data_IF_120880305027
#
_entry.id   IF_120880305027
#
_cell.length_a   1.000
_cell.length_b   1.000
_cell.length_c   1.000
_cell.angle_alpha   90.00
_cell.angle_beta   90.00
_cell.angle_gamma   90.00
#
_symmetry.space_group_name_H-M   'P 1'
#
loop_
_entity.id
_entity.type
_entity.pdbx_description
1 polymer ?
#
# COMPACT_ATOMS: atom_id res chain seq x y z
N UNK A 1 9.88 -7.45 2.63
CA UNK A 1 9.18 -6.30 2.93
C UNK A 1 8.52 -5.27 2.00
N UNK A 2 7.08 -4.95 2.53
CA UNK A 2 6.55 -3.70 1.26
C UNK A 2 6.80 -2.94 2.67
N UNK A 3 6.03 -1.43 0.91
CA UNK A 3 6.04 0.05 1.33
C UNK A 3 4.67 0.42 0.99
N UNK A 4 4.20 1.49 1.16
CA UNK A 4 3.02 1.84 0.70
C UNK A 4 3.84 3.13 -0.37
N UNK A 5 3.00 3.25 -1.64
CA UNK A 5 3.73 3.91 -2.83
C UNK A 5 3.99 5.48 -2.58
N UNK A 6 5.17 6.17 -3.10
CA UNK A 6 5.09 7.50 -2.59
C UNK A 6 4.78 8.22 -3.81
N UNK A 7 4.36 7.45 -4.87
CA UNK A 7 3.83 8.63 -6.26
C UNK A 7 2.37 8.21 -5.91
N UNK A 8 1.85 7.98 -4.85
CA UNK A 8 0.20 8.44 -4.67
C UNK A 8 -0.07 9.03 -3.31
N UNK A 9 -0.31 10.26 -3.97
CA UNK A 9 -1.20 11.73 -3.17
C UNK A 9 -2.42 11.57 -2.81
N UNK A 10 -2.96 11.34 -1.47
CA UNK A 10 -3.92 10.97 -0.75
C UNK A 10 -4.74 12.21 -1.21
N UNK A 11 -6.09 12.06 -0.92
CA UNK A 11 -7.81 12.57 -1.01
C UNK A 11 -8.38 12.44 -0.07
N UNK A 12 -8.00 13.02 1.16
CA UNK A 12 -8.90 12.28 2.62
C UNK A 12 -10.31 12.85 2.52
N UNK A 13 -10.87 13.74 1.40
CA UNK A 13 -12.09 13.99 1.85
C UNK A 13 -12.92 12.92 0.89
N UNK A 14 -12.61 12.46 -0.14
CA UNK A 14 -13.84 11.61 -0.60
C UNK A 14 -13.12 10.08 -0.53
N UNK A 15 -12.06 9.78 0.32
CA UNK A 15 -11.33 8.95 0.83
C UNK A 15 -10.73 7.88 -0.69
N UNK A 16 -10.09 8.75 -0.85
CA UNK A 16 -9.30 8.23 -2.27
C UNK A 16 -7.68 8.20 -2.63
N UNK A 17 -7.02 7.59 -3.20
CA UNK A 17 -5.88 8.37 -3.43
C UNK A 17 -5.55 8.71 -5.22
N UNK A 18 -4.99 9.38 -5.26
CA UNK A 18 -4.49 9.63 -6.77
C UNK A 18 -3.48 9.25 -7.47
N UNK A 19 -3.03 8.89 -8.08
CA UNK A 19 -1.41 7.78 -8.91
C UNK A 19 -1.38 9.27 -10.09
N UNK A 20 -0.27 9.61 -9.79
CA UNK A 20 0.24 11.12 -10.62
C UNK A 20 0.88 10.33 -12.13
N UNK A 21 1.20 9.16 -11.64
CA UNK A 21 2.11 8.34 -12.62
C UNK A 21 0.90 7.72 -14.05
N UNK A 22 -0.25 7.06 -13.82
CA UNK A 22 -0.95 6.89 -14.57
C UNK A 22 -2.39 7.57 -14.69
N UNK A 23 -2.56 8.71 -13.94
CA UNK A 23 -3.74 9.74 -14.06
C UNK A 23 -4.98 9.08 -13.51
N UNK A 24 -4.95 8.19 -12.90
CA UNK A 24 -6.28 7.43 -12.06
C UNK A 24 -6.62 7.95 -10.56
N UNK A 25 -7.72 7.63 -10.45
CA UNK A 25 -8.22 7.81 -9.02
C UNK A 25 -8.75 6.34 -8.34
N UNK A 26 -7.71 5.80 -7.14
CA UNK A 26 -8.21 4.59 -6.73
C UNK A 26 -9.02 5.36 -5.11
N UNK A 27 -10.24 4.98 -6.08
CA UNK A 27 -11.48 4.97 -4.28
C UNK A 27 -11.84 3.73 -3.82
N UNK A 28 -11.32 3.82 -2.44
CA UNK A 28 -11.42 2.95 -1.38
C UNK A 28 -13.19 3.31 -0.58
N UNK A 29 -13.19 2.30 0.15
CA UNK A 29 -14.22 2.25 1.13
C UNK A 29 -13.84 2.62 2.19
N UNK A 30 -14.47 3.01 3.55
CA UNK A 30 -14.05 3.47 4.85
C UNK A 30 -13.07 1.94 5.30
N UNK A 31 -13.06 1.15 5.20
CA UNK A 31 -12.64 -0.29 5.84
C UNK A 31 -11.24 0.12 5.13
N UNK A 32 -11.22 0.27 3.61
CA UNK A 32 -9.89 -0.14 2.77
C UNK A 32 -9.34 0.81 3.33
N UNK A 33 -9.94 1.94 2.97
CA UNK A 33 -9.18 3.22 3.44
C UNK A 33 -8.18 3.68 4.76
N UNK A 34 -8.95 3.01 5.80
CA UNK A 34 -8.58 3.11 7.16
C UNK A 34 -6.93 1.72 7.19
N UNK A 35 -7.09 1.19 6.52
CA UNK A 35 -6.33 -0.33 6.59
C UNK A 35 -4.90 0.76 6.10
N UNK A 36 -5.09 1.17 4.61
CA UNK A 36 -4.18 1.72 4.00
C UNK A 36 -3.35 2.86 4.52
N UNK A 37 -4.05 3.33 4.91
CA UNK A 37 -3.44 4.58 6.28
C UNK A 37 -2.60 4.30 7.43
N UNK A 38 -2.94 3.33 7.82
CA UNK A 38 -2.12 2.35 9.23
C UNK A 38 -0.68 1.73 8.71
N UNK A 39 -1.16 1.30 7.23
CA UNK A 39 0.62 0.88 6.71
C UNK A 39 1.48 2.28 5.89
N UNK A 40 1.00 3.57 5.81
CA UNK A 40 1.45 4.25 4.77
C UNK A 40 2.85 4.84 5.35
N UNK A 41 3.28 4.81 6.27
CA UNK A 41 4.49 5.61 6.97
C UNK A 41 5.28 4.66 7.52
N UNK A 42 5.32 2.81 7.06
CA UNK A 42 5.84 1.62 7.79
C UNK A 42 6.57 0.88 6.76
N UNK A 43 7.33 0.21 7.09
CA UNK A 43 7.34 -1.23 6.03
C UNK A 43 6.94 -2.22 6.92
N UNK A 44 6.32 -2.68 6.20
CA UNK A 44 5.28 -4.06 6.71
C UNK A 44 6.22 -4.94 6.20
N UNK A 45 5.47 -6.42 6.66
CA UNK A 45 5.44 -7.86 6.40
C UNK A 45 4.16 -8.97 5.96
N UNK A 46 3.89 -8.86 5.30
CA UNK A 46 2.47 -10.01 5.07
C UNK A 46 1.90 -10.42 6.50
N UNK A 47 2.69 -10.80 7.20
CA UNK A 47 2.18 -11.32 8.77
C UNK A 47 1.95 -10.39 9.14
N UNK A 48 2.89 -9.07 9.14
CA UNK A 48 2.51 -8.01 9.85
C UNK A 48 0.86 -7.21 9.52
N UNK A 49 0.61 -7.51 7.93
CA UNK A 49 -0.86 -6.80 7.26
C UNK A 49 -1.73 -7.86 7.98
N UNK A 50 -1.78 -8.95 8.18
CA UNK A 50 -3.04 -10.04 8.18
C UNK A 50 -4.02 -10.14 9.32
N UNK A 51 -2.74 -9.71 10.72
CA UNK A 51 -3.75 -9.58 12.23
C UNK A 51 -4.68 -8.07 11.82
N UNK A 52 -3.73 -7.24 11.24
CA UNK A 52 -4.41 -5.90 11.03
C UNK A 52 -5.55 -5.95 10.18
N UNK A 53 -5.56 -6.33 8.92
CA UNK A 53 -6.57 -6.57 7.90
C UNK A 53 -7.95 -7.44 8.91
N UNK A 54 -7.44 -8.22 9.48
CA UNK A 54 -8.75 -9.17 10.27
C UNK A 54 -9.50 -8.42 11.03
N UNK A 55 -9.16 -7.71 11.74
CA UNK A 55 -9.88 -6.25 12.50
C UNK A 55 -11.16 -5.63 11.71
N UNK A 56 -11.31 -5.80 10.04
CA UNK A 56 -11.60 -5.02 8.99
C UNK A 56 -12.55 -5.59 7.92
N UNK A 57 -11.25 -7.22 7.84
CA UNK A 57 -12.11 -8.02 7.20
C UNK A 57 -12.86 -9.30 7.82
N UNK A 58 -14.35 -9.92 6.81
CA UNK A 58 -14.89 -10.81 7.86
C UNK A 58 -14.09 -12.08 7.72
N UNK A 59 -13.12 -12.55 6.46
CA UNK A 59 -12.33 -13.34 6.96
C UNK A 59 -10.71 -13.09 5.97
N UNK A 60 -9.88 -14.04 6.33
CA UNK A 60 -8.88 -14.03 5.73
C UNK A 60 -8.50 -13.90 4.14
N UNK A 61 -9.38 -14.67 3.27
CA UNK A 61 -9.46 -14.74 2.12
C UNK A 61 -9.56 -13.37 1.65
N UNK A 62 -10.61 -12.66 2.19
CA UNK A 62 -11.17 -10.81 1.43
C UNK A 62 -9.88 -10.42 2.12
N UNK A 63 -9.46 -10.65 3.24
CA UNK A 63 -8.01 -9.82 3.37
C UNK A 63 -6.96 -10.15 2.57
N UNK A 64 -6.44 -11.14 1.93
CA UNK A 64 -5.04 -11.82 0.94
C UNK A 64 -5.52 -11.17 -0.27
N UNK A 65 -7.28 -11.03 -0.42
CA UNK A 65 -7.59 -10.60 -1.69
C UNK A 65 -7.60 -9.12 -1.73
N UNK A 66 -7.44 -8.43 -1.38
CA UNK A 66 -7.53 -6.78 -0.98
C UNK A 66 -5.96 -6.51 -1.09
N UNK A 67 -4.92 -7.25 -0.35
CA UNK A 67 -3.74 -6.71 -0.29
C UNK A 67 -3.49 -7.24 -1.91
N UNK A 68 -3.20 -7.91 -2.69
CA UNK A 68 -2.61 -8.60 -3.84
C UNK A 68 -4.04 -7.74 -4.66
N UNK A 69 -4.64 -7.02 -4.46
CA UNK A 69 -5.32 -5.61 -5.32
C UNK A 69 -4.57 -4.38 -5.44
N UNK A 70 -4.13 -4.70 -3.48
CA UNK A 70 -3.39 -3.02 -3.87
C UNK A 70 -1.74 -3.27 -4.40
N UNK A 71 -1.46 -4.49 -4.15
CA UNK A 71 0.05 -4.54 -4.88
C UNK A 71 -0.18 -4.78 -6.52
N UNK A 72 -1.58 -5.35 -6.95
CA UNK A 72 -2.01 -4.62 -8.64
C UNK A 72 -2.04 -3.47 -9.16
N UNK A 73 -2.69 -2.57 -8.37
CA UNK A 73 -2.65 -0.99 -8.30
C UNK A 73 -1.40 -0.46 -7.88
N UNK A 74 -0.65 -0.73 -7.78
CA UNK A 74 0.92 0.24 -7.03
C UNK A 74 0.55 0.82 -5.70
N UNK A 75 -0.34 0.68 -5.07
CA UNK A 75 -0.93 1.07 -3.30
C UNK A 75 0.22 0.53 -2.65
N UNK A 76 0.90 -0.91 -2.82
CA UNK A 76 2.21 -1.31 -1.93
C UNK A 76 2.86 -1.73 -3.26
N UNK A 77 4.45 -1.22 -2.80
CA UNK A 77 5.37 -2.14 -3.58
C UNK A 77 5.64 -3.08 -2.75
N UNK A 78 6.84 -4.22 -3.46
CA UNK A 78 7.98 -4.45 -2.60
C UNK A 78 9.20 -3.82 -1.84
N UNK A 79 9.64 -3.35 -1.06
CA UNK A 79 10.62 -3.03 -1.14
C UNK A 79 11.78 -3.29 -1.13
N UNK A 80 12.20 -3.31 -2.66
CA UNK A 80 13.82 -3.65 -2.90
C UNK A 80 14.61 -3.46 -1.48
N UNK A 81 15.22 -4.35 -1.18
CA UNK A 81 16.86 -3.71 -0.51
C UNK A 81 17.23 -2.44 -1.57
N UNK A 82 17.82 -1.29 -1.20
CA UNK A 82 18.33 -0.58 -2.23
C UNK A 82 19.44 -0.81 -2.56
N UNK A 83 19.69 -1.82 -3.23
CA UNK A 83 20.85 -2.33 -3.95
C UNK A 83 21.74 -1.02 -4.22
N UNK A 84 22.26 -0.20 -3.25
CA UNK A 84 23.05 1.15 -3.64
C UNK A 84 23.88 1.05 -4.48
N UNK A 85 23.23 1.30 -6.10
CA UNK A 85 24.70 1.72 -7.38
C UNK A 85 26.16 2.07 -6.49
N UNK A 86 26.80 0.97 -6.16
CA UNK A 86 28.75 1.19 -5.97
C UNK A 86 28.78 2.29 -7.10
N UNK A 87 28.54 3.33 -7.04
CA UNK A 87 29.21 4.07 -8.08
C UNK A 87 28.60 5.72 -7.40
N UNK A 88 30.42 6.09 -7.42
CA UNK A 88 30.32 7.48 -6.84
C UNK A 88 31.50 7.89 -5.91
N UNK A 89 33.08 7.91 -6.66
CA UNK A 89 33.58 8.66 -7.61
C UNK A 89 34.83 8.90 -7.07
N UNK A 90 35.95 10.03 -8.27
CA UNK A 90 35.64 9.91 -9.25
C UNK A 90 37.18 9.14 -9.85
#
# INVERSE_FOLDING_TARGET
MYRFSNSLVERPHDRSLFNADTFEILRFNETGYRLISEFRNTHFSLDDFLPVARLHFPNEDQARAFFLRCLKHHVFHLSAETSVPAGANP
#
